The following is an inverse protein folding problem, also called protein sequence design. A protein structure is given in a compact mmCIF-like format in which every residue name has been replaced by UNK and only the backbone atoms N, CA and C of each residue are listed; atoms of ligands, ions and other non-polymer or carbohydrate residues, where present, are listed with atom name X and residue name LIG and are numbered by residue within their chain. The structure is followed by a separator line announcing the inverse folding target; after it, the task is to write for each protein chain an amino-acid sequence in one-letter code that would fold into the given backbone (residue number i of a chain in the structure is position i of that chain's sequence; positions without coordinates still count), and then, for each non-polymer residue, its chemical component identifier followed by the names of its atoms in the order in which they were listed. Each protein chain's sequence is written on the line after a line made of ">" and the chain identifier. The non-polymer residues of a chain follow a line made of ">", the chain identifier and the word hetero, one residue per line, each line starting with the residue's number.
data_IF_066836012245
#
_entry.id   IF_066836012245
#
_cell.length_a   1.000
_cell.length_b   1.000
_cell.length_c   1.000
_cell.angle_alpha   90.00
_cell.angle_beta   90.00
_cell.angle_gamma   90.00
#
_symmetry.space_group_name_H-M   'P 1'
#
loop_
_entity.id
_entity.type
_entity.pdbx_description
1 polymer ?
#
# COMPACT_ATOMS: atom_id res chain seq x y z
N UNK A 1 4.11 -7.18 18.43
CA UNK A 1 4.24 -7.29 17.23
C UNK A 1 2.75 -6.12 17.07
N UNK A 2 2.93 -5.77 16.16
CA UNK A 2 1.36 -5.40 15.42
C UNK A 2 1.14 -5.81 14.71
N UNK A 3 -0.39 -6.20 14.53
CA UNK A 3 -1.35 -7.22 14.06
C UNK A 3 -2.36 -6.43 12.69
N UNK A 4 -2.81 -5.20 12.94
CA UNK A 4 -3.45 -4.72 12.01
C UNK A 4 -1.86 -3.82 11.17
N UNK A 5 -1.64 -3.97 9.70
CA UNK A 5 -0.72 -3.18 9.14
C UNK A 5 -1.94 -2.04 7.72
N UNK A 6 -1.82 -0.97 7.72
CA UNK A 6 -2.71 0.08 7.38
C UNK A 6 -1.48 0.22 6.23
N UNK A 7 -1.86 0.11 5.11
CA UNK A 7 -1.15 0.60 4.00
C UNK A 7 -1.42 1.56 3.35
N UNK A 8 -1.11 3.04 3.36
CA UNK A 8 -1.46 4.25 2.53
C UNK A 8 -0.29 4.36 1.85
N UNK A 9 -0.40 5.86 1.00
CA UNK A 9 0.39 6.23 -0.33
C UNK A 9 -0.32 7.33 -1.48
N UNK A 10 0.53 7.74 -2.03
CA UNK A 10 -0.04 8.47 -3.13
C UNK A 10 -0.74 7.48 -4.35
N UNK A 11 -1.84 8.24 -4.63
CA UNK A 11 -1.92 7.80 -6.12
C UNK A 11 -1.66 7.32 -6.71
N UNK A 12 -1.19 5.68 -7.34
CA UNK A 12 -0.42 5.07 -8.29
C UNK A 12 1.25 4.47 -7.90
N UNK A 13 1.25 4.60 -6.94
CA UNK A 13 2.22 4.33 -5.59
C UNK A 13 2.74 2.78 -5.68
N UNK A 14 1.40 2.02 -6.12
CA UNK A 14 1.35 0.58 -6.22
C UNK A 14 0.95 -0.05 -4.62
N UNK A 15 0.29 1.15 -3.80
CA UNK A 15 -0.40 0.41 -2.73
C UNK A 15 -1.25 -0.92 -2.42
N UNK A 16 -1.91 -1.19 -3.26
CA UNK A 16 -2.52 -2.51 -3.34
C UNK A 16 -1.90 -3.87 -3.61
N UNK A 17 -0.67 -3.80 -5.09
CA UNK A 17 0.15 -4.13 -5.00
C UNK A 17 1.17 -5.16 -3.32
N UNK A 18 1.57 -3.46 -2.84
CA UNK A 18 2.56 -3.93 -1.77
C UNK A 18 1.63 -4.12 -0.46
N UNK A 19 0.45 -4.14 -0.48
CA UNK A 19 -0.35 -4.79 0.45
C UNK A 19 -0.51 -6.26 0.48
N UNK A 20 -0.93 -6.58 -0.71
CA UNK A 20 -0.80 -7.81 -1.41
C UNK A 20 0.09 -8.67 -1.35
N UNK A 21 1.48 -7.99 -1.34
CA UNK A 21 2.48 -8.95 -1.24
C UNK A 21 2.90 -8.90 0.46
N UNK A 22 2.66 -7.94 1.43
CA UNK A 22 2.80 -7.92 2.81
C UNK A 22 2.04 -9.14 3.03
N UNK A 23 0.80 -8.76 2.55
CA UNK A 23 -0.09 -9.78 3.36
C UNK A 23 0.77 -11.50 3.09
N UNK A 24 1.19 -11.98 2.02
CA UNK A 24 1.83 -12.87 1.39
C UNK A 24 2.88 -13.34 2.44
N UNK A 25 4.18 -12.18 2.71
CA UNK A 25 5.41 -11.91 3.61
C UNK A 25 4.90 -12.93 5.11
N UNK A 26 3.70 -11.97 5.39
CA UNK A 26 3.34 -12.30 6.88
C UNK A 26 2.21 -13.37 7.07
N UNK A 27 1.77 -13.88 6.19
CA UNK A 27 0.75 -15.20 6.11
C UNK A 27 2.08 -16.42 6.11
N UNK A 28 3.55 -16.27 5.56
CA UNK A 28 4.19 -17.33 5.77
C UNK A 28 4.39 -17.95 6.95
N UNK A 29 4.75 -19.79 6.63
CA UNK A 29 4.89 -20.63 7.69
C UNK A 29 3.88 -21.04 8.70
N UNK A 30 2.77 -21.02 7.68
CA UNK A 30 1.38 -20.96 8.39
C UNK A 30 0.61 -20.59 8.92
N UNK A 31 1.18 -18.83 8.90
CA UNK A 31 0.23 -18.55 9.74
C UNK A 31 -1.11 -17.96 8.42
N UNK A 32 -1.99 -16.89 8.78
CA UNK A 32 -3.30 -16.89 8.78
C UNK A 32 -3.44 -15.28 8.03
N UNK A 33 -3.32 -14.37 7.40
CA UNK A 33 -3.73 -13.14 7.32
C UNK A 33 -4.67 -12.49 6.19
N UNK A 34 -5.36 -11.78 6.42
CA UNK A 34 -6.64 -10.98 6.24
C UNK A 34 -6.39 -9.65 5.29
N UNK A 35 -6.06 -9.73 4.00
CA UNK A 35 -6.10 -8.87 3.38
C UNK A 35 -7.74 -8.27 3.23
N UNK A 36 -7.53 -6.74 3.18
CA UNK A 36 -8.89 -5.90 3.21
C UNK A 36 -8.81 -4.61 2.52
N UNK A 37 -9.62 -4.36 1.76
CA UNK A 37 -9.87 -3.53 0.68
C UNK A 37 -11.27 -2.62 0.99
N UNK A 38 -11.10 -1.40 1.20
CA UNK A 38 -12.23 -0.17 1.62
C UNK A 38 -12.52 0.90 0.36
N UNK A 39 -11.59 0.90 -0.53
CA UNK A 39 -11.96 1.85 -1.39
C UNK A 39 -13.12 1.24 -2.22
N UNK A 40 -13.56 -0.05 -2.20
CA UNK A 40 -14.77 -0.57 -3.83
C UNK A 40 -14.18 -0.43 -4.79
N UNK A 41 -12.87 -0.55 -4.91
CA UNK A 41 -12.16 -0.31 -6.62
C UNK A 41 -11.78 -2.18 -7.51
N UNK A 42 -12.44 -3.12 -6.00
CA UNK A 42 -12.31 -4.58 -6.33
C UNK A 42 -10.61 -4.84 -7.12
N UNK A 43 -9.40 -3.50 -6.39
CA UNK A 43 -8.33 -3.96 -6.92
C UNK A 43 -7.57 -5.14 -6.26
N UNK A 44 -8.11 -5.34 -5.07
CA UNK A 44 -7.80 -7.23 -4.99
C UNK A 44 -7.85 -7.91 -5.63
N UNK A 45 -9.28 -8.57 -6.05
CA UNK A 45 -9.90 -8.98 -7.42
C UNK A 45 -9.03 -8.68 -8.89
N UNK A 46 -8.72 -7.62 -9.36
CA UNK A 46 -8.21 -7.55 -10.43
C UNK A 46 -6.34 -8.18 -10.38
N UNK A 47 -5.96 -7.51 -9.44
CA UNK A 47 -4.22 -8.18 -8.57
C UNK A 47 -4.16 -9.91 -8.55
N UNK A 48 -5.46 -10.38 -8.23
CA UNK A 48 -5.25 -11.57 -8.29
C UNK A 48 -6.00 -12.06 -9.53
N UNK A 49 -6.47 -11.63 -10.48
CA UNK A 49 -7.08 -12.46 -11.55
C UNK A 49 -8.48 -13.20 -11.44
N UNK A 50 -8.88 -12.61 -10.31
CA UNK A 50 -10.47 -12.87 -10.49
C UNK A 50 -11.59 -12.65 -10.35
N UNK A 51 -12.58 -12.91 -10.90
CA UNK A 51 -14.29 -12.42 -10.06
C UNK A 51 -14.32 -11.75 -9.56
N UNK A 52 -14.56 -10.65 -9.14
CA UNK A 52 -15.25 -9.71 -7.97
C UNK A 52 -15.22 -10.09 -7.10
N UNK A 53 -14.70 -9.45 -6.00
CA UNK A 53 -14.79 -10.32 -4.56
C UNK A 53 -16.31 -10.24 -3.69
N UNK A 54 -16.69 -11.25 -3.71
CA UNK A 54 -18.23 -11.33 -2.77
C UNK A 54 -17.94 -9.93 -1.40
N UNK A 55 -19.03 -9.55 -0.38
CA UNK A 55 -18.85 -9.26 0.98
C UNK A 55 -18.74 -10.65 1.70
N UNK A 56 -17.49 -11.62 1.60
CA UNK A 56 -17.22 -12.26 2.46
C UNK A 56 -15.72 -12.63 2.29
N UNK A 57 -15.43 -13.35 3.55
CA UNK A 57 -13.81 -13.46 3.88
C UNK A 57 -13.63 -15.25 2.67
N UNK A 58 -12.56 -14.61 1.98
CA UNK A 58 -12.03 -16.27 0.84
C UNK A 58 -10.58 -16.29 0.96
N UNK A 59 -10.20 -17.08 0.58
CA UNK A 59 -8.63 -17.53 0.48
C UNK A 59 -8.61 -17.09 -0.82
N UNK A 60 -7.30 -16.23 -0.72
CA UNK A 60 -7.04 -16.06 -2.30
C UNK A 60 -5.70 -16.53 -3.12
N UNK A 61 -5.07 -16.55 -1.82
CA UNK A 61 -3.73 -17.47 -2.40
C UNK A 61 -3.25 -18.27 -0.90
N UNK A 62 -1.78 -19.03 -1.20
CA UNK A 62 -1.17 -19.73 -0.27
C UNK A 62 0.21 -19.10 -0.06
N UNK A 63 0.29 -18.79 0.75
CA UNK A 63 2.25 -18.45 1.18
C UNK A 63 2.92 -19.81 1.44
N UNK A 64 4.22 -19.68 1.10
CA UNK A 64 5.03 -20.37 1.81
C UNK A 64 4.74 -20.78 2.57
N UNK A 65 5.57 -22.40 3.06
CA UNK A 65 5.12 -23.33 4.87
C UNK A 65 4.02 -23.39 4.41
N UNK A 66 2.80 -23.15 3.90
CA UNK A 66 1.22 -23.81 3.63
C UNK A 66 0.59 -22.60 4.96
N UNK A 67 0.89 -21.47 4.65
CA UNK A 67 0.24 -20.14 5.02
C UNK A 67 -1.17 -20.38 4.24
N UNK A 68 -2.11 -19.08 4.68
CA UNK A 68 -2.87 -18.32 3.54
C UNK A 68 -2.95 -17.16 4.15
N UNK A 69 -3.37 -16.68 2.99
CA UNK A 69 -3.94 -14.87 2.66
C UNK A 69 -5.39 -15.10 1.97
N UNK A 70 -6.25 -14.91 2.91
CA UNK A 70 -7.87 -14.49 3.06
C UNK A 70 -8.27 -12.71 2.52
N UNK A 71 -9.09 -12.59 1.74
CA UNK A 71 -9.45 -11.35 1.22
C UNK A 71 -10.47 -11.09 1.63
N UNK A 72 -10.81 -9.55 2.02
CA UNK A 72 -12.57 -9.17 1.87
C UNK A 72 -12.46 -8.17 1.48
N UNK A 73 -13.18 -7.70 0.44
CA UNK A 73 -13.48 -6.76 -0.02
C UNK A 73 -14.78 -5.79 1.01
N UNK A 74 -14.76 -4.81 1.80
CA UNK A 74 -15.08 -4.09 2.14
C UNK A 74 -16.44 -3.25 1.41
N UNK A 75 -17.61 -3.80 1.59
CA UNK A 75 -18.46 -2.62 0.95
C UNK A 75 -19.58 -2.17 2.36
N UNK A 76 -19.39 -0.57 2.26
CA UNK A 76 -19.83 -0.22 3.44
C UNK A 76 -21.52 -0.40 3.72
N UNK A 77 -22.39 -0.63 2.82
CA UNK A 77 -23.58 -0.83 2.72
C UNK A 77 -23.85 -2.04 3.76
N UNK A 78 -23.45 -3.07 3.12
CA UNK A 78 -23.16 -4.06 3.89
C UNK A 78 -22.88 -4.52 5.37
N UNK A 79 -21.42 -3.51 5.43
CA UNK A 79 -21.04 -3.25 6.72
C UNK A 79 -22.16 -2.35 7.82
N UNK A 80 -22.69 -1.81 7.12
CA UNK A 80 -23.98 -1.03 7.92
C UNK A 80 -25.13 -2.03 8.29
N UNK A 81 -25.31 -2.94 8.00
CA UNK A 81 -26.05 -4.02 7.43
C UNK A 81 -25.87 -4.87 9.26
N UNK A 82 -24.44 -5.77 9.05
CA UNK A 82 -23.71 -6.81 9.48
C UNK A 82 -24.15 -5.20 11.06
N UNK A 83 -23.54 -4.36 11.15
CA UNK A 83 -23.79 -3.48 12.09
C UNK A 83 -24.69 -3.03 12.88
N UNK A 84 -26.15 -2.87 11.80
CA UNK A 84 -27.60 -2.98 12.61
C UNK A 84 -27.98 -4.53 13.22
N UNK A 85 -27.45 -5.25 12.73
CA UNK A 85 -28.18 -6.86 13.19
C UNK A 85 -27.25 -6.67 14.79
N UNK A 86 -26.18 -6.84 14.58
CA UNK A 86 -24.91 -7.09 16.05
C UNK A 86 -25.89 -6.00 16.99
N UNK A 87 -26.09 -4.37 17.08
CA UNK A 87 -26.68 -3.86 17.60
C UNK A 87 -27.81 -3.47 18.12
N UNK A 88 -28.90 -3.67 17.01
CA UNK A 88 -30.22 -3.88 17.10
C UNK A 88 -31.17 -4.59 17.19
N UNK A 89 -30.72 -6.20 17.47
CA UNK A 89 -30.68 -7.18 17.20
C UNK A 89 -32.17 -7.25 15.83
N UNK A 90 -32.01 -6.66 15.14
CA UNK A 90 -32.98 -7.26 13.99
C UNK A 90 -33.21 -8.13 13.14
N UNK A 91 -34.29 -9.24 13.74
CA UNK A 91 -34.01 -10.50 13.17
C UNK A 91 -34.57 -10.37 11.76
N UNK A 92 -35.81 -11.05 11.82
CA UNK A 92 -35.81 -11.28 10.12
C UNK A 92 -36.17 -10.31 9.67
N UNK A 93 -36.66 -8.74 10.30
CA UNK A 93 -36.65 -7.53 9.59
C UNK A 93 -35.02 -7.22 8.33
N UNK A 94 -34.39 -7.66 8.88
CA UNK A 94 -32.72 -7.11 7.71
C UNK A 94 -32.84 -7.41 6.26
N UNK A 95 -34.19 -8.44 5.55
CA UNK A 95 -34.62 -8.73 4.35
C UNK A 95 -35.40 -7.05 4.16
N UNK A 96 -36.13 -6.67 4.78
CA UNK A 96 -36.92 -5.38 4.81
C UNK A 96 -35.96 -4.15 4.40
N UNK A 97 -35.05 -4.29 5.48
CA UNK A 97 -34.01 -2.90 5.65
C UNK A 97 -33.29 -3.42 4.24
N UNK A 98 -33.25 -4.10 3.67
CA UNK A 98 -32.40 -4.04 2.45
C UNK A 98 -32.93 -3.81 1.02
N UNK A 99 -34.09 -3.86 0.76
CA UNK A 99 -35.33 -3.52 0.10
C UNK A 99 -35.09 -1.33 0.37
N UNK A 100 -35.66 -1.23 1.61
CA UNK A 100 -35.59 0.68 1.82
C UNK A 100 -34.54 0.87 2.17
N UNK A 101 -33.26 0.52 2.66
CA UNK A 101 -31.85 1.13 2.71
C UNK A 101 -30.95 1.35 1.62
N UNK A 102 -31.07 1.20 0.73
CA UNK A 102 -30.90 1.43 -0.61
C UNK A 102 -30.22 2.45 -1.13
N UNK A 103 -31.89 3.13 -0.99
CA UNK A 103 -32.31 4.12 -1.66
C UNK A 103 -31.77 5.39 -0.30
N UNK A 104 -32.12 5.48 0.93
CA UNK A 104 -31.72 6.16 2.00
C UNK A 104 -30.10 6.06 2.36
N UNK A 105 -29.58 5.34 1.71
CA UNK A 105 -27.74 5.10 2.14
C UNK A 105 -27.17 5.20 1.39
N UNK A 106 -28.08 6.01 0.36
CA UNK A 106 -27.45 6.74 -0.93
C UNK A 106 -27.45 8.44 -0.82
N UNK A 107 -28.05 8.56 -0.07
CA UNK A 107 -28.69 9.36 0.19
C UNK A 107 -28.28 10.09 1.56
N UNK A 108 -28.37 9.91 2.58
CA UNK A 108 -28.26 9.78 4.29
C UNK A 108 -26.95 9.75 4.78
N UNK A 109 -26.00 8.99 4.28
CA UNK A 109 -24.62 8.70 5.32
C UNK A 109 -23.86 9.69 5.55
N UNK A 110 -23.86 10.76 5.98
CA UNK A 110 -22.63 10.97 6.11
C UNK A 110 -21.02 10.78 6.20
N UNK A 111 -20.32 11.16 5.61
CA UNK A 111 -18.98 10.19 5.40
C UNK A 111 -18.27 9.58 6.61
N UNK A 112 -18.21 10.90 7.44
CA UNK A 112 -17.67 9.51 8.73
C UNK A 112 -18.30 8.65 9.29
N UNK A 113 -19.69 8.28 9.25
CA UNK A 113 -20.38 7.00 9.39
C UNK A 113 -19.52 5.75 8.43
N UNK A 114 -19.14 6.33 7.12
CA UNK A 114 -18.48 4.90 6.46
C UNK A 114 -17.57 4.75 6.67
N UNK A 115 -16.43 5.35 7.07
CA UNK A 115 -15.47 5.28 7.58
C UNK A 115 -14.69 4.90 9.11
N UNK A 116 -16.03 5.10 9.90
CA UNK A 116 -16.28 4.49 11.30
C UNK A 116 -16.61 2.85 10.65
N UNK A 117 -17.31 2.62 10.12
CA UNK A 117 -18.15 1.43 9.20
C UNK A 117 -16.86 0.33 8.80
N UNK A 118 -16.22 0.86 7.93
CA UNK A 118 -14.92 0.41 6.94
C UNK A 118 -13.87 -0.06 8.19
N UNK A 119 -13.54 1.05 8.87
CA UNK A 119 -12.46 0.63 10.16
C UNK A 119 -13.06 -0.44 11.29
N UNK A 120 -14.20 -0.45 11.40
CA UNK A 120 -15.11 -1.67 11.90
C UNK A 120 -14.64 -2.57 12.11
N UNK A 121 -15.09 -2.60 10.63
CA UNK A 121 -15.14 -4.43 10.25
C UNK A 121 -13.52 -4.67 10.25
N UNK A 122 -12.99 -3.91 10.10
CA UNK A 122 -11.26 -4.35 10.05
C UNK A 122 -10.40 -4.23 11.43
N UNK A 123 -11.07 -3.57 12.36
CA UNK A 123 -10.79 -3.81 13.74
C UNK A 123 -11.80 -5.25 14.44
N UNK A 124 -12.42 -5.43 13.99
CA UNK A 124 -13.28 -6.36 14.56
C UNK A 124 -12.36 -7.91 13.73
N UNK A 125 -11.73 -8.13 12.79
CA UNK A 125 -11.35 -9.09 11.95
C UNK A 125 -9.74 -9.23 12.80
N UNK A 126 -9.43 -8.02 13.51
CA UNK A 126 -7.57 -8.03 14.12
C UNK A 126 -8.49 -8.84 15.75
N UNK A 127 -9.81 -8.35 16.01
CA UNK A 127 -9.93 -8.71 17.45
C UNK A 127 -10.51 -10.21 17.58
N UNK A 128 -10.96 -11.22 16.25
CA UNK A 128 -11.77 -11.90 16.37
C UNK A 128 -11.01 -13.09 16.43
N UNK A 129 -11.88 -13.86 17.59
CA UNK A 129 -11.42 -15.04 18.04
C UNK A 129 -12.27 -16.03 17.62
N UNK A 130 -11.22 -17.28 17.66
CA UNK A 130 -11.95 -18.60 17.29
C UNK A 130 -12.26 -19.19 18.74
N UNK A 131 -12.66 -20.49 18.95
CA UNK A 131 -13.41 -21.22 20.09
C UNK A 131 -12.35 -21.63 20.37
N UNK A 132 -11.15 -21.56 20.31
CA UNK A 132 -9.85 -22.46 21.14
C UNK A 132 -9.19 -20.81 21.36
N UNK A 133 -9.98 -20.11 22.02
CA UNK A 133 -9.39 -18.18 22.02
C UNK A 133 -8.18 -17.82 21.27
N UNK A 134 -7.93 -18.05 20.18
CA UNK A 134 -6.64 -17.85 19.01
C UNK A 134 -7.26 -17.08 18.54
N UNK A 135 -6.38 -15.93 17.95
CA UNK A 135 -6.89 -15.27 16.43
C UNK A 135 -7.33 -15.95 15.82
N UNK A 136 -8.14 -15.23 15.12
CA UNK A 136 -9.01 -16.43 13.46
C UNK A 136 -7.55 -16.29 12.75
N UNK A 137 -7.30 -14.59 12.74
CA UNK A 137 -6.08 -14.07 11.66
C UNK A 137 -4.92 -13.86 12.48
N UNK A 138 -3.60 -13.93 12.16
CA UNK A 138 -2.71 -14.07 13.08
C UNK A 138 -2.11 -12.14 12.64
N UNK A 139 -2.68 -11.59 11.31
CA UNK A 139 -2.48 -10.44 11.00
C UNK A 139 -3.35 -10.00 10.32
N UNK A 140 -3.95 -8.30 9.84
CA UNK A 140 -5.08 -8.38 8.84
C UNK A 140 -4.26 -6.75 8.17
N UNK A 141 -3.88 -7.06 6.97
CA UNK A 141 -3.23 -5.83 6.10
C UNK A 141 -4.62 -5.15 5.44
N UNK A 142 -4.90 -3.95 5.89
CA UNK A 142 -5.63 -3.09 5.08
C UNK A 142 -5.20 -2.58 3.91
N UNK A 143 -5.44 -2.30 2.44
CA UNK A 143 -5.47 -1.53 1.64
C UNK A 143 -6.13 -0.39 1.82
N UNK A 144 -5.09 0.73 2.50
CA UNK A 144 -6.24 1.69 3.08
C UNK A 144 -6.35 3.16 1.82
N UNK A 145 -7.28 4.08 1.58
CA UNK A 145 -7.31 5.45 1.12
C UNK A 145 -5.88 5.58 0.81
N UNK A 146 -5.59 7.07 -0.18
CA UNK A 146 -3.87 7.52 -0.59
C UNK A 146 -3.81 8.87 0.53
N UNK A 147 -3.49 8.71 0.75
CA UNK A 147 -1.96 9.92 1.40
C UNK A 147 -2.99 10.61 2.32
N UNK A 148 -3.35 11.60 0.94
CA UNK A 148 -4.07 12.88 1.53
C UNK A 148 -5.39 12.69 2.38
N UNK A 149 -6.10 11.29 2.47
CA UNK A 149 -7.31 11.00 3.01
C UNK A 149 -6.87 10.55 4.16
N UNK A 150 -5.86 9.73 4.25
CA UNK A 150 -5.44 8.16 5.19
C UNK A 150 -5.90 8.77 7.08
N UNK A 151 -4.87 10.29 7.34
CA UNK A 151 -5.27 10.42 8.21
C UNK A 151 -6.42 10.57 8.86
N UNK A 152 -7.46 11.04 8.31
CA UNK A 152 -8.99 11.52 8.48
C UNK A 152 -9.98 10.68 8.29
N UNK A 153 -9.41 9.32 7.83
CA UNK A 153 -10.12 8.25 7.48
C UNK A 153 -9.75 7.08 9.01
N UNK A 154 -8.84 7.48 9.48
CA UNK A 154 -8.73 6.33 10.81
C UNK A 154 -8.90 7.46 12.07
N UNK A 155 -8.97 8.79 11.61
CA UNK A 155 -9.03 9.26 13.07
C UNK A 155 -11.08 9.40 13.13
N UNK A 156 -11.95 8.45 12.84
CA UNK A 156 -12.79 8.82 13.07
C UNK A 156 -14.02 9.58 14.35
N UNK A 157 -12.80 9.61 15.33
CA UNK A 157 -13.60 10.87 16.19
C UNK A 157 -13.63 12.13 15.70
N UNK A 158 -13.33 12.93 14.53
CA UNK A 158 -13.47 13.60 13.73
C UNK A 158 -14.65 13.81 13.34
N UNK A 159 -14.66 12.26 12.58
CA UNK A 159 -15.59 11.33 11.49
C UNK A 159 -17.38 11.62 12.53
N UNK A 160 -17.12 11.43 13.18
CA UNK A 160 -18.28 11.04 14.37
C UNK A 160 -18.96 12.36 15.44
N UNK A 161 -17.89 13.22 15.63
CA UNK A 161 -18.36 13.96 16.28
C UNK A 161 -19.48 14.92 16.19
N UNK A 162 -20.16 14.82 14.94
CA UNK A 162 -21.14 15.63 13.83
C UNK A 162 -22.79 14.87 14.37
N UNK A 163 -22.17 13.42 14.56
CA UNK A 163 -23.28 12.46 14.08
C UNK A 163 -23.73 12.09 15.86
N UNK A 164 -23.23 11.71 16.89
CA UNK A 164 -23.92 11.41 18.27
C UNK A 164 -22.49 11.90 19.36
N UNK A 165 -22.62 12.46 20.80
CA UNK A 165 -22.07 12.22 21.31
C UNK A 165 -21.72 10.96 22.23
N UNK A 166 -23.36 10.36 22.51
CA UNK A 166 -23.39 9.19 23.05
C UNK A 166 -24.02 7.82 22.60
N UNK A 167 -24.14 7.48 23.37
CA UNK A 167 -24.81 5.63 21.85
C UNK A 167 -23.97 4.73 21.55
N UNK A 168 -24.74 3.84 20.48
CA UNK A 168 -23.82 2.28 19.78
C UNK A 168 -22.92 2.85 19.10
N UNK A 169 -23.22 3.85 18.18
CA UNK A 169 -21.93 4.13 17.32
C UNK A 169 -20.67 4.99 18.03
N UNK A 170 -20.93 5.53 18.83
CA UNK A 170 -20.23 6.44 19.74
C UNK A 170 -19.15 5.26 20.45
N UNK A 171 -19.87 4.45 20.86
CA UNK A 171 -18.96 3.31 21.46
C UNK A 171 -18.10 2.70 20.09
N UNK A 172 -18.70 2.13 19.52
CA UNK A 172 -17.94 1.47 17.98
C UNK A 172 -16.89 2.36 18.11
N UNK A 173 -16.96 3.90 17.51
CA UNK A 173 -16.27 4.07 17.27
C UNK A 173 -14.79 4.95 18.16
N UNK A 174 -15.12 4.91 19.68
CA UNK A 174 -14.08 4.41 20.88
C UNK A 174 -13.54 3.14 20.26
N UNK A 175 -14.15 1.89 20.11
CA UNK A 175 -13.64 0.47 20.43
C UNK A 175 -12.95 0.38 19.48
N UNK A 176 -13.02 1.43 17.78
CA UNK A 176 -12.04 1.31 16.68
C UNK A 176 -10.93 2.02 17.09
N UNK A 177 -11.03 3.70 17.92
CA UNK A 177 -9.89 4.38 17.44
C UNK A 177 -9.10 3.59 19.04
N UNK A 178 -9.62 2.83 19.69
CA UNK A 178 -8.41 1.92 20.85
C UNK A 178 -7.62 1.03 20.36
N UNK A 179 -7.79 0.56 18.94
CA UNK A 179 -7.20 -0.68 18.21
C UNK A 179 -6.00 0.30 17.13
N UNK A 180 -6.66 1.28 16.75
CA UNK A 180 -5.99 2.22 15.42
C UNK A 180 -5.00 3.05 16.32
N UNK A 181 -5.17 3.56 17.56
CA UNK A 181 -3.80 4.08 18.39
C UNK A 181 -2.77 3.41 19.10
N UNK A 182 -3.64 1.51 19.16
CA UNK A 182 -2.71 0.87 19.91
C UNK A 182 -1.19 0.55 19.06
N UNK A 183 -0.75 -0.13 19.98
CA UNK A 183 0.71 -0.96 19.33
C UNK A 183 -0.10 -1.97 18.28
N UNK A 184 -1.04 -2.31 18.37
CA UNK A 184 -1.61 -3.35 17.43
C UNK A 184 -1.37 -2.77 16.07
N UNK A 185 -1.35 -1.37 16.11
CA UNK A 185 -1.53 -0.98 14.49
C UNK A 185 -0.82 -0.34 14.10
N UNK A 186 0.40 -0.61 13.02
CA UNK A 186 1.07 0.38 12.22
C UNK A 186 0.70 0.42 10.87
N UNK A 187 1.01 2.10 10.11
CA UNK A 187 0.47 2.83 9.28
C UNK A 187 2.18 2.73 8.66
N UNK A 188 1.73 2.00 7.17
CA UNK A 188 2.98 2.34 6.66
C UNK A 188 3.04 2.59 5.09
N UNK A 189 3.45 3.59 4.98
CA UNK A 189 3.43 4.97 3.53
C UNK A 189 4.02 4.21 2.41
N UNK A 190 3.59 3.87 0.93
CA UNK A 190 4.19 3.53 0.07
C UNK A 190 4.18 4.59 -0.80
N UNK A 191 5.88 4.89 -1.29
CA UNK A 191 6.18 5.98 -2.07
C UNK A 191 7.10 5.74 -3.33
N UNK A 192 6.98 6.56 -3.69
CA UNK A 192 8.41 6.18 -5.01
C UNK A 192 9.26 7.04 -4.87
N UNK A 193 10.46 7.31 -5.85
CA UNK A 193 11.73 8.11 -5.50
C UNK A 193 11.08 9.72 -6.21
N UNK A 194 10.14 9.96 -6.36
CA UNK A 194 9.92 11.23 -7.24
C UNK A 194 9.24 12.58 -5.48
N UNK A 195 9.60 13.26 -6.26
CA UNK A 195 9.69 14.53 -5.54
C UNK A 195 8.08 14.71 -5.06
N UNK A 196 6.99 15.07 -5.68
CA UNK A 196 5.42 14.40 -4.95
C UNK A 196 5.19 13.51 -4.23
N UNK A 197 4.96 12.03 -4.05
CA UNK A 197 5.27 10.79 -3.51
C UNK A 197 5.99 11.13 -2.17
N UNK A 198 7.07 11.90 -2.51
CA UNK A 198 7.92 11.69 -1.04
C UNK A 198 7.43 12.66 -0.04
N UNK A 199 7.10 13.78 -0.71
CA UNK A 199 6.43 15.23 0.12
C UNK A 199 5.24 14.72 0.89
N UNK A 200 4.36 14.32 -0.65
CA UNK A 200 2.94 14.04 0.45
C UNK A 200 3.18 12.35 1.76
N UNK A 201 4.46 11.44 1.32
CA UNK A 201 4.66 10.72 2.44
C UNK A 201 4.79 11.30 3.76
N UNK A 202 5.98 12.69 3.46
CA UNK A 202 6.29 12.92 4.66
C UNK A 202 5.17 14.08 5.15
N UNK A 203 4.59 14.80 4.43
CA UNK A 203 3.38 16.00 5.26
C UNK A 203 2.00 14.14 5.95
N UNK A 204 2.19 13.43 5.29
CA UNK A 204 1.14 12.42 5.87
C UNK A 204 1.89 11.43 7.06
N UNK A 205 2.95 11.33 7.12
CA UNK A 205 3.78 11.10 8.23
C UNK A 205 3.93 11.91 9.50
N UNK A 206 3.99 13.20 9.04
CA UNK A 206 3.32 14.32 10.54
C UNK A 206 2.08 14.49 10.80
N UNK A 207 1.31 14.20 10.00
CA UNK A 207 0.01 14.12 10.35
C UNK A 207 -0.19 13.23 11.12
N UNK A 208 -0.15 11.67 10.29
CA UNK A 208 -0.14 11.03 11.58
C UNK A 208 0.19 10.62 13.09
N UNK A 209 1.23 11.63 13.10
CA UNK A 209 1.91 11.44 14.50
C UNK A 209 1.34 12.80 15.21
N UNK A 210 1.04 14.13 14.31
CA UNK A 210 0.20 14.72 15.18
C UNK A 210 -1.07 14.43 15.66
N UNK A 211 -1.96 13.45 15.08
CA UNK A 211 -3.22 12.89 15.82
C UNK A 211 -2.77 11.52 16.66
N UNK A 212 -1.45 11.23 17.00
CA UNK A 212 -1.11 10.25 17.64
C UNK A 212 -1.28 8.69 17.24
N UNK A 213 -1.25 8.69 16.11
CA UNK A 213 -1.75 7.36 14.98
C UNK A 213 -0.19 6.74 14.87
N UNK A 214 -0.18 5.40 15.00
CA UNK A 214 0.98 4.56 15.08
C UNK A 214 1.52 4.13 13.80
N UNK A 215 2.87 5.20 13.47
CA UNK A 215 3.49 4.95 12.13
C UNK A 215 4.08 3.96 11.97
N UNK A 216 4.50 2.97 11.13
CA UNK A 216 5.10 1.52 11.23
C UNK A 216 6.08 2.21 10.21
N UNK A 217 6.44 1.86 8.89
CA UNK A 217 7.80 2.51 7.60
C UNK A 217 7.39 2.52 6.32
N UNK A 218 8.26 2.98 5.90
CA UNK A 218 8.10 3.29 4.85
C UNK A 218 8.32 2.70 3.35
N UNK A 219 7.75 1.86 2.10
CA UNK A 219 8.28 1.15 0.82
C UNK A 219 8.35 2.18 0.03
N UNK A 220 9.33 1.88 0.12
CA UNK A 220 10.04 2.66 -1.47
C UNK A 220 9.86 1.84 -2.54
N UNK A 221 8.68 1.69 -3.12
CA UNK A 221 8.46 0.91 -4.46
C UNK A 221 9.54 1.02 -5.86
N UNK A 222 9.14 0.32 -6.74
CA UNK A 222 9.50 0.58 -8.23
C UNK A 222 11.01 0.96 -8.00
N UNK A 223 12.16 0.42 -7.22
CA UNK A 223 13.58 0.90 -7.06
C UNK A 223 14.03 0.13 -8.45
N UNK A 224 14.47 0.80 -8.79
CA UNK A 224 15.35 0.61 -10.33
C UNK A 224 16.45 -0.02 -9.79
N UNK A 225 16.79 -1.13 -10.25
CA UNK A 225 18.74 -1.33 -10.06
C UNK A 225 20.01 -0.52 -10.54
N UNK A 226 20.63 0.02 -9.80
CA UNK A 226 21.31 0.32 -9.75
C UNK A 226 22.41 -0.06 -11.20
N UNK A 227 22.41 0.87 -12.17
CA UNK A 227 23.33 0.25 -13.47
C UNK A 227 24.66 0.85 -13.59
N UNK A 228 25.28 1.91 -12.88
CA UNK A 228 25.71 2.49 -12.93
C UNK A 228 26.57 3.45 -11.48
N UNK A 229 28.29 3.01 -11.00
CA UNK A 229 28.50 3.76 -9.43
C UNK A 229 28.18 4.94 -9.75
N UNK A 230 28.94 5.59 -8.58
CA UNK A 230 28.74 6.81 -8.19
C UNK A 230 29.83 7.61 -9.03
N UNK A 231 30.85 7.09 -9.58
CA UNK A 231 31.79 8.04 -10.53
C UNK A 231 31.40 7.76 -11.91
N UNK A 232 30.52 6.47 -12.00
CA UNK A 232 30.45 6.26 -13.87
C UNK A 232 28.76 7.28 -13.83
N UNK A 233 27.99 7.55 -12.73
CA UNK A 233 27.02 8.92 -13.20
C UNK A 233 27.32 10.23 -12.93
N UNK A 234 28.77 10.29 -12.44
CA UNK A 234 29.12 11.67 -12.93
C UNK A 234 29.74 11.93 -13.98
N UNK A 235 30.80 10.75 -14.43
CA UNK A 235 31.35 10.65 -15.73
C UNK A 235 30.00 10.84 -16.76
N UNK A 236 29.22 10.16 -16.62
CA UNK A 236 27.63 10.18 -17.52
C UNK A 236 27.39 11.41 -17.51
N UNK A 237 27.39 12.51 -16.54
CA UNK A 237 26.40 13.64 -16.46
C UNK A 237 27.88 14.53 -17.54
N UNK A 238 28.85 14.96 -16.86
CA UNK A 238 30.11 15.73 -17.45
C UNK A 238 29.81 15.21 -19.53
N UNK A 239 29.35 14.03 -19.49
CA UNK A 239 29.69 13.90 -21.12
C UNK A 239 30.97 13.57 -22.16
N UNK A 240 31.23 12.39 -22.27
CA UNK A 240 32.35 11.57 -22.48
C UNK A 240 32.26 11.05 -23.90
N UNK A 241 32.64 12.34 -24.91
CA UNK A 241 32.02 12.19 -26.85
C UNK A 241 33.10 11.38 -27.04
N UNK A 242 34.19 11.61 -27.28
CA UNK A 242 35.32 10.91 -27.69
C UNK A 242 36.02 9.56 -26.82
N UNK A 243 35.21 9.16 -25.85
CA UNK A 243 35.26 7.95 -25.25
C UNK A 243 34.48 6.89 -25.46
N UNK A 244 33.01 7.45 -25.98
CA UNK A 244 31.93 6.86 -26.52
C UNK A 244 32.30 6.66 -27.84
N UNK A 245 32.17 7.64 -28.53
CA UNK A 245 32.71 7.43 -30.21
C UNK A 245 33.99 6.39 -30.27
N UNK A 246 35.05 6.01 -29.68
CA UNK A 246 36.05 5.19 -29.41
C UNK A 246 35.54 3.79 -28.94
N UNK A 247 34.59 3.92 -27.89
CA UNK A 247 33.70 2.23 -27.51
C UNK A 247 33.09 1.65 -28.86
N UNK A 248 32.20 3.06 -29.23
CA UNK A 248 31.36 2.28 -30.59
C UNK A 248 32.34 1.88 -31.79
N UNK A 249 33.02 2.43 -32.36
CA UNK A 249 34.21 2.23 -32.82
C UNK A 249 35.18 0.86 -33.08
N UNK A 250 35.50 0.41 -31.62
CA UNK A 250 35.67 -0.98 -31.08
C UNK A 250 34.99 -1.96 -31.03
N UNK A 251 33.44 -1.60 -31.52
CA UNK A 251 32.58 -2.39 -30.78
C UNK A 251 32.26 -2.43 -32.70
N UNK A 252 32.29 -2.51 -33.67
CA UNK A 252 32.69 -2.45 -35.04
C UNK A 252 31.41 -1.40 -35.73
N UNK A 253 30.71 -0.60 -34.76
CA UNK A 253 29.80 0.06 -35.58
C UNK A 253 30.26 1.50 -36.38
N UNK A 254 31.34 1.26 -36.36
CA UNK A 254 31.72 2.30 -37.39
C UNK A 254 32.24 3.13 -36.59
N UNK A 255 33.98 3.47 -37.31
CA UNK A 255 34.81 5.14 -37.31
C UNK A 255 33.61 5.89 -36.81
N UNK A 256 34.29 7.04 -36.10
CA UNK A 256 34.00 8.54 -36.14
C UNK A 256 34.17 8.92 -37.28
N UNK A 257 34.14 8.12 -38.90
CA UNK A 257 33.96 9.45 -40.38
C UNK A 257 32.72 9.39 -40.85
N UNK A 258 32.61 11.14 -40.65
CA UNK A 258 31.43 11.78 -41.32
C UNK A 258 30.76 10.97 -41.74
N UNK A 259 29.02 10.51 -41.14
CA UNK A 259 27.76 9.90 -41.36
C UNK A 259 28.10 8.88 -41.31
N UNK A 260 28.99 8.15 -40.22
CA UNK A 260 28.74 6.82 -39.94
C UNK A 260 28.32 6.41 -38.95
N UNK A 261 27.39 5.67 -38.20
CA UNK A 261 26.20 4.87 -37.53
C UNK A 261 26.87 4.88 -35.87
N UNK A 262 28.28 5.18 -35.53
CA UNK A 262 28.46 5.34 -34.08
C UNK A 262 28.09 6.94 -34.27
N UNK A 263 28.61 7.99 -35.24
CA UNK A 263 28.43 9.38 -35.04
C UNK A 263 26.78 9.70 -35.01
N UNK A 264 26.36 9.03 -35.27
CA UNK A 264 24.89 9.14 -35.05
C UNK A 264 23.84 8.73 -33.90
N UNK A 265 25.04 8.22 -33.03
CA UNK A 265 24.20 7.10 -31.70
C UNK A 265 25.25 7.63 -30.29
N UNK A 266 26.26 8.23 -30.77
CA UNK A 266 26.82 9.19 -29.47
C UNK A 266 26.31 10.13 -28.68
N UNK A 267 25.63 11.22 -29.61
CA UNK A 267 24.87 12.55 -29.23
C UNK A 267 23.69 11.61 -28.34
N UNK A 268 22.73 11.10 -29.14
CA UNK A 268 22.04 10.40 -28.42
C UNK A 268 22.11 9.59 -26.98
N UNK A 269 23.24 8.41 -26.98
CA UNK A 269 23.74 7.96 -25.67
C UNK A 269 24.23 8.99 -24.46
N UNK A 270 24.65 10.15 -25.04
CA UNK A 270 25.08 10.77 -23.75
C UNK A 270 24.21 11.59 -23.41
N UNK A 271 22.68 12.00 -24.05
CA UNK A 271 21.97 12.30 -23.54
C UNK A 271 21.57 11.29 -22.79
N UNK A 272 20.41 10.16 -23.17
CA UNK A 272 20.14 9.03 -22.36
C UNK A 272 20.82 8.79 -21.05
N UNK A 273 22.56 8.86 -21.00
CA UNK A 273 23.39 9.07 -19.64
C UNK A 273 23.10 10.05 -18.93
N UNK A 274 22.68 11.34 -19.19
CA UNK A 274 22.68 12.59 -18.90
C UNK A 274 21.31 12.42 -18.00
N UNK A 275 20.45 12.30 -18.76
CA UNK A 275 18.88 12.09 -18.09
C UNK A 275 18.92 10.93 -17.11
N UNK A 276 20.08 9.66 -17.83
CA UNK A 276 20.27 8.69 -15.92
C UNK A 276 20.57 9.59 -14.71
N UNK A 277 21.40 10.19 -15.13
CA UNK A 277 22.14 10.72 -14.13
C UNK A 277 22.07 11.16 -12.96
N UNK A 278 20.84 12.48 -13.77
CA UNK A 278 19.97 13.24 -13.56
C UNK A 278 18.68 12.66 -12.30
N UNK A 279 18.23 11.80 -12.64
CA UNK A 279 17.26 10.59 -12.31
C UNK A 279 17.81 10.29 -11.09
N UNK A 280 19.28 9.60 -11.10
CA UNK A 280 19.73 9.10 -10.02
C UNK A 280 20.14 9.97 -8.77
N UNK A 281 20.68 11.10 -9.40
CA UNK A 281 20.65 12.37 -8.18
C UNK A 281 19.39 12.47 -7.69
N UNK A 282 18.37 12.58 -8.42
CA UNK A 282 16.92 13.12 -7.79
C UNK A 282 16.95 12.09 -7.23
N UNK A 283 16.72 10.68 -7.07
CA UNK A 283 16.53 9.39 -6.13
C UNK A 283 17.35 9.42 -5.23
N UNK A 284 18.52 9.63 -5.27
CA UNK A 284 19.40 10.13 -4.06
C UNK A 284 19.21 10.99 -2.96
N UNK A 285 18.31 12.21 -3.58
CA UNK A 285 17.88 13.21 -2.71
C UNK A 285 16.14 12.96 -2.15
N UNK A 286 15.51 12.27 -3.06
CA UNK A 286 14.52 12.01 -2.21
C UNK A 286 14.60 10.54 -1.38
N UNK A 287 15.11 9.67 -1.39
CA UNK A 287 16.19 9.13 -0.73
C UNK A 287 16.47 9.50 0.61
N UNK A 288 17.27 10.26 0.81
CA UNK A 288 17.69 10.90 1.97
C UNK A 288 16.76 11.77 2.55
N UNK A 289 15.68 12.50 1.74
CA UNK A 289 14.71 12.82 2.64
C UNK A 289 13.64 12.13 3.45
N UNK A 290 13.94 10.53 2.85
CA UNK A 290 12.92 9.66 3.45
C UNK A 290 13.38 8.87 4.73
N UNK A 291 14.97 9.16 5.17
CA UNK A 291 15.48 8.71 5.90
C UNK A 291 15.88 9.56 6.68
N UNK A 292 15.19 11.26 6.49
CA UNK A 292 15.32 12.15 7.41
C UNK A 292 14.16 11.93 8.45
N UNK A 293 12.76 11.09 7.91
CA UNK A 293 11.72 10.80 8.94
C UNK A 293 11.51 9.91 9.45
N UNK A 294 13.34 9.45 10.14
CA UNK A 294 13.20 8.21 11.46
C UNK A 294 12.36 6.88 11.16
N UNK A 295 12.24 6.75 9.93
CA UNK A 295 11.11 5.35 10.00
C UNK A 295 12.30 4.02 9.71
N UNK A 296 11.92 3.16 9.58
CA UNK A 296 12.35 2.02 8.57
C UNK A 296 11.80 2.05 7.16
N UNK A 297 12.95 2.06 6.22
CA UNK A 297 12.43 1.95 4.83
C UNK A 297 12.80 0.50 4.40
N UNK A 298 11.89 0.24 3.35
CA UNK A 298 11.94 -1.11 2.92
C UNK A 298 12.14 -0.51 1.28
N UNK A 299 12.56 -1.38 0.79
CA UNK A 299 12.89 -1.28 -0.84
C UNK A 299 12.44 -2.00 -1.70
N UNK A 300 11.42 -2.59 -2.61
CA UNK A 300 10.79 -2.98 -3.78
C UNK A 300 11.43 -2.63 -4.96
N UNK A 301 12.04 -3.90 -5.86
CA UNK A 301 12.83 -3.61 -6.98
C UNK A 301 11.41 -3.46 -7.99
N UNK A 302 11.84 -2.83 -8.95
CA UNK A 302 10.75 -2.34 -10.17
C UNK A 302 10.97 -4.25 -10.93
N UNK A 303 9.38 -4.23 -11.22
CA UNK A 303 9.01 -5.81 -12.05
C UNK A 303 8.91 -4.63 -13.70
N UNK A 304 10.10 -5.39 -14.11
CA UNK A 304 9.74 -4.62 -15.86
C UNK A 304 8.66 -5.36 -16.65
N UNK A 305 8.38 -6.31 -16.88
CA UNK A 305 7.54 -7.64 -17.59
C UNK A 305 6.15 -6.89 -16.92
N UNK A 306 5.72 -6.01 -15.96
CA UNK A 306 4.55 -6.30 -15.33
C UNK A 306 4.76 -6.88 -13.65
N UNK A 307 3.29 -6.25 -13.00
CA UNK A 307 2.76 -7.58 -12.29
C UNK A 307 1.97 -8.43 -12.21
N UNK A 308 2.28 -9.79 -11.97
CA UNK A 308 1.45 -11.01 -12.31
C UNK A 308 1.89 -11.75 -11.06
N UNK A 309 0.81 -12.65 -10.95
CA UNK A 309 1.14 -13.94 -9.12
C UNK A 309 2.39 -13.76 -8.93
N UNK A 310 3.10 -14.24 -10.37
CA UNK A 310 4.47 -14.85 -9.83
C UNK A 310 5.80 -13.80 -8.82
N UNK A 311 5.39 -12.30 -9.98
CA UNK A 311 5.99 -11.31 -9.50
C UNK A 311 5.50 -10.93 -8.12
N UNK A 312 4.24 -10.93 -7.18
CA UNK A 312 3.40 -10.67 -6.61
C UNK A 312 4.38 -11.68 -5.20
N UNK A 313 4.75 -12.74 -5.28
CA UNK A 313 5.63 -13.35 -4.16
C UNK A 313 6.87 -13.10 -4.27
N UNK A 314 7.91 -12.66 -5.27
CA UNK A 314 9.15 -12.28 -5.36
C UNK A 314 8.99 -11.05 -4.49
N UNK A 315 7.92 -10.17 -4.86
CA UNK A 315 8.05 -8.71 -3.82
C UNK A 315 7.46 -9.32 -2.55
N UNK A 316 6.66 -10.42 -2.25
CA UNK A 316 6.63 -10.91 -0.64
C UNK A 316 7.93 -11.44 -0.49
N UNK A 317 8.66 -12.42 -0.87
CA UNK A 317 10.11 -12.60 -0.36
C UNK A 317 11.13 -11.67 -0.24
N UNK A 318 11.10 -10.76 -1.12
CA UNK A 318 11.76 -9.51 -0.64
C UNK A 318 11.36 -8.57 0.82
N UNK A 319 10.48 -8.44 0.94
CA UNK A 319 9.99 -7.81 1.97
C UNK A 319 10.16 -8.61 3.15
N UNK A 320 9.84 -10.52 3.10
CA UNK A 320 10.08 -10.99 4.11
C UNK A 320 11.67 -10.80 4.54
N UNK A 321 12.71 -10.37 3.82
CA UNK A 321 14.12 -10.43 4.08
C UNK A 321 14.63 -9.10 5.01
N UNK A 322 13.44 -8.25 4.82
CA UNK A 322 13.51 -6.85 5.39
C UNK A 322 12.74 -6.39 6.39
N UNK A 323 11.80 -7.14 6.53
CA UNK A 323 10.71 -6.78 7.59
C UNK A 323 10.58 -8.58 8.33
N UNK A 324 11.54 -8.95 9.43
CA UNK A 324 11.88 -9.78 9.96
C UNK A 324 10.50 -9.84 11.06
N UNK A 325 10.09 -11.24 10.93
CA UNK A 325 8.77 -11.52 11.68
C UNK A 325 8.72 -11.66 13.38
#
# INVERSE_FOLDING_TARGET
>A
MSRLHVISGKGGTGKTTVAAALALALAADGRRTLLVEVEGRQGIAQLFETEPLPYEERKIATAPGGGEVHALAIDPEFALLDYLHMFYKLGSAGRALKKLGAIDFATTIAPGLRDVLLTGKACEAVRRKGKDGRFVYDSVVMDAPPTGRITRFLNVNHEVAGLARTGPIHNQAQAVMRVLKSPQTAVHMVTLLEEMPVQETADGIAELRADGLPTGGVIINMVRPAILDHEAVEVAANGQRAAVAKALSQAGLGGARRGGMAERLVDPLLEQAREHAERVTLERAQRAELTGLGLPLHELELLTDGIDLAGLYRLAADLRKQWPA
#
